data_IF_187430686114
#
_entry.id   IF_187430686114
#
_cell.length_a   1.000
_cell.length_b   1.000
_cell.length_c   1.000
_cell.angle_alpha   90.00
_cell.angle_beta   90.00
_cell.angle_gamma   90.00
#
_symmetry.space_group_name_H-M   'P 1'
#
loop_
_entity.id
_entity.type
_entity.pdbx_description
1 polymer ?
#
# COMPACT_ATOMS: atom_id res chain seq x y z
N UNK A 1 0.59 17.43 -22.11
CA UNK A 1 0.11 16.13 -21.42
C UNK A 1 -0.60 16.70 -19.80
N UNK A 2 -1.39 15.95 -19.75
CA UNK A 2 -2.30 16.24 -18.77
C UNK A 2 -2.02 14.89 -17.06
N UNK A 3 -1.58 15.78 -15.82
CA UNK A 3 -1.20 14.73 -15.76
C UNK A 3 -2.72 14.02 -14.50
N UNK A 4 -2.58 12.48 -14.67
CA UNK A 4 -3.48 12.15 -14.03
C UNK A 4 -4.47 12.56 -12.70
N UNK A 5 -5.46 12.63 -12.32
CA UNK A 5 -6.45 13.26 -11.95
C UNK A 5 -6.76 11.61 -10.68
N UNK A 6 -6.29 12.09 -9.23
CA UNK A 6 -6.42 10.78 -8.56
C UNK A 6 -7.51 11.00 -7.61
N UNK A 7 -8.03 9.98 -7.05
CA UNK A 7 -8.70 10.42 -5.81
C UNK A 7 -9.03 9.60 -4.61
N UNK A 8 -8.62 10.09 -3.49
CA UNK A 8 -8.46 9.39 -2.23
C UNK A 8 -9.72 9.60 -1.06
N UNK A 9 -10.23 9.01 -0.59
CA UNK A 9 -11.52 8.91 0.59
C UNK A 9 -10.57 8.92 1.79
N UNK A 10 -10.39 9.84 2.26
CA UNK A 10 -10.01 10.13 4.15
C UNK A 10 -10.83 9.76 4.55
N UNK A 11 -10.64 9.05 5.42
CA UNK A 11 -11.61 8.22 6.46
C UNK A 11 -12.50 8.86 7.06
N UNK A 12 -13.60 8.72 7.32
CA UNK A 12 -14.52 9.56 8.57
C UNK A 12 -14.05 8.81 9.37
N UNK A 13 -13.53 9.85 10.62
CA UNK A 13 -13.69 9.82 11.73
C UNK A 13 -15.07 9.21 13.01
N UNK A 14 -14.78 8.32 14.09
CA UNK A 14 -15.80 8.29 15.02
C UNK A 14 -16.68 9.22 15.21
N UNK A 15 -16.24 10.40 15.41
CA UNK A 15 -16.45 11.48 15.46
C UNK A 15 -17.48 12.69 14.27
N UNK A 16 -17.22 12.39 13.33
CA UNK A 16 -17.77 12.38 11.67
C UNK A 16 -18.95 11.68 11.69
N UNK A 17 -18.97 11.00 12.43
CA UNK A 17 -20.18 10.13 12.24
C UNK A 17 -20.99 10.63 13.22
N UNK A 18 -21.23 11.21 14.58
CA UNK A 18 -21.75 11.57 15.52
C UNK A 18 -22.12 12.44 14.76
N UNK A 19 -21.42 13.66 14.66
CA UNK A 19 -21.70 15.20 14.42
C UNK A 19 -22.48 15.47 13.48
N UNK A 20 -22.52 14.36 12.44
CA UNK A 20 -23.18 14.49 10.69
C UNK A 20 -24.59 13.92 11.25
N UNK A 21 -25.09 13.21 12.09
CA UNK A 21 -25.89 12.49 12.73
C UNK A 21 -26.84 13.93 13.91
N UNK A 22 -26.03 14.78 14.13
CA UNK A 22 -26.37 15.96 14.55
C UNK A 22 -26.94 17.30 14.23
N UNK A 23 -26.69 17.05 12.43
CA UNK A 23 -26.79 17.95 11.62
C UNK A 23 -25.45 19.24 11.23
N UNK A 24 -24.13 19.04 12.20
CA UNK A 24 -23.53 20.05 12.96
C UNK A 24 -22.24 19.45 11.08
N UNK A 25 -22.05 20.82 10.26
CA UNK A 25 -21.07 20.43 8.78
C UNK A 25 -19.73 20.46 9.40
N UNK A 26 -19.01 19.52 9.12
CA UNK A 26 -17.39 19.50 9.15
C UNK A 26 -16.81 20.93 9.31
N UNK A 27 -16.30 21.39 9.91
CA UNK A 27 -15.56 22.46 9.91
C UNK A 27 -15.11 22.98 8.44
N UNK A 28 -14.94 24.35 7.80
CA UNK A 28 -15.43 24.70 6.37
C UNK A 28 -13.27 24.69 6.86
N UNK A 29 -13.20 25.05 5.04
CA UNK A 29 -11.61 24.75 5.58
C UNK A 29 -10.95 26.47 5.32
N UNK A 30 -12.09 27.33 5.39
CA UNK A 30 -11.67 28.78 5.98
C UNK A 30 -11.30 29.37 7.54
N UNK A 31 -12.08 28.75 8.20
CA UNK A 31 -12.53 29.62 9.35
C UNK A 31 -11.28 29.92 10.36
N UNK A 32 -10.05 28.67 10.19
CA UNK A 32 -9.19 29.35 11.01
C UNK A 32 -8.24 30.03 11.37
N UNK A 33 -8.10 31.24 9.67
CA UNK A 33 -7.25 32.08 9.84
C UNK A 33 -7.57 33.35 10.50
N UNK A 34 -8.61 33.23 11.42
CA UNK A 34 -9.00 34.41 12.07
C UNK A 34 -8.09 34.91 13.16
N UNK A 35 -7.68 33.63 13.76
CA UNK A 35 -7.75 33.44 15.56
C UNK A 35 -6.17 33.35 15.82
N UNK A 36 -5.35 33.61 14.87
CA UNK A 36 -3.61 33.49 15.18
C UNK A 36 -3.03 35.09 15.08
N UNK A 37 -3.80 35.76 14.64
CA UNK A 37 -2.80 37.31 14.41
C UNK A 37 -2.55 38.11 16.09
N UNK A 38 -2.81 37.12 16.95
CA UNK A 38 -2.58 37.40 18.62
C UNK A 38 -1.57 36.66 19.52
N UNK A 39 -1.30 37.05 20.58
CA UNK A 39 -0.32 36.31 21.51
C UNK A 39 0.88 35.84 21.25
N UNK A 40 1.98 36.15 20.32
CA UNK A 40 3.54 35.65 20.50
C UNK A 40 4.48 36.90 21.03
N UNK A 41 4.67 36.85 22.38
CA UNK A 41 5.65 37.38 22.75
C UNK A 41 6.03 36.43 24.24
N UNK A 42 7.40 36.29 24.18
CA UNK A 42 8.38 35.89 25.20
C UNK A 42 7.30 34.22 25.59
N UNK A 43 8.36 33.40 25.75
CA UNK A 43 9.83 33.12 25.62
C UNK A 43 10.89 32.12 26.43
N UNK A 44 11.85 31.50 26.15
CA UNK A 44 12.82 30.92 26.71
C UNK A 44 12.14 29.44 26.95
N UNK A 45 13.02 28.08 27.26
CA UNK A 45 14.17 27.98 27.57
C UNK A 45 14.34 26.24 26.97
N UNK A 46 16.10 25.63 26.66
CA UNK A 46 15.63 24.03 26.12
C UNK A 46 15.92 23.09 27.51
N UNK A 47 15.43 21.76 26.85
CA UNK A 47 16.63 21.38 26.74
C UNK A 47 16.47 19.58 26.05
N UNK A 48 17.55 19.20 25.64
CA UNK A 48 17.89 17.83 25.23
C UNK A 48 18.50 16.58 25.96
N UNK A 49 18.05 15.52 25.65
CA UNK A 49 18.73 13.89 26.21
C UNK A 49 17.81 13.07 25.17
N UNK A 50 18.88 12.58 24.23
CA UNK A 50 20.35 11.43 24.66
C UNK A 50 19.29 10.32 24.82
N UNK A 51 20.38 8.94 24.37
CA UNK A 51 19.80 7.88 24.27
C UNK A 51 21.00 6.73 24.44
N UNK A 52 20.87 5.89 25.76
CA UNK A 52 21.94 4.98 25.49
C UNK A 52 21.47 3.79 25.25
N UNK A 53 22.10 2.35 24.59
CA UNK A 53 21.92 0.98 24.50
C UNK A 53 22.71 0.26 24.86
N UNK A 54 22.07 -0.72 25.47
CA UNK A 54 23.32 -2.08 26.36
C UNK A 54 23.21 -3.30 25.34
N UNK A 55 24.55 -4.12 25.68
CA UNK A 55 24.95 -5.12 25.01
C UNK A 55 25.75 -5.91 25.81
N UNK A 56 25.28 -7.52 26.45
CA UNK A 56 26.37 -8.46 26.63
C UNK A 56 27.31 -8.18 27.53
N UNK A 57 27.02 -9.40 28.32
CA UNK A 57 28.35 -10.09 29.55
C UNK A 57 27.53 -11.07 30.06
N UNK A 58 28.52 -12.39 30.35
CA UNK A 58 29.93 -12.71 29.79
C UNK A 58 30.31 -14.06 30.28
N UNK A 59 29.80 -14.90 31.39
CA UNK A 59 30.55 -15.88 32.00
C UNK A 59 30.20 -17.03 32.63
N UNK A 60 30.75 -18.42 32.90
CA UNK A 60 30.16 -19.78 33.38
C UNK A 60 31.86 -20.41 34.50
N UNK A 61 31.25 -21.54 34.48
CA UNK A 61 32.04 -21.98 35.86
C UNK A 61 31.16 -22.95 36.54
N UNK A 62 30.83 -23.40 36.80
CA UNK A 62 31.39 -25.06 36.50
C UNK A 62 31.52 -25.56 38.20
N UNK A 63 30.77 -27.19 38.33
CA UNK A 63 31.17 -27.92 38.58
C UNK A 63 30.19 -29.06 39.09
N UNK A 64 30.57 -30.40 38.52
CA UNK A 64 29.62 -31.79 38.78
C UNK A 64 29.14 -31.85 40.15
N UNK A 65 28.58 -32.61 40.80
CA UNK A 65 27.77 -33.96 40.35
C UNK A 65 26.17 -34.08 40.81
N UNK A 66 25.61 -35.15 40.53
CA UNK A 66 25.53 -36.81 40.50
C UNK A 66 24.46 -36.98 39.45
N UNK A 67 24.17 -38.64 40.01
CA UNK A 67 23.03 -39.47 39.70
C UNK A 67 22.24 -39.86 40.62
N UNK A 68 20.93 -40.31 40.06
CA UNK A 68 19.81 -41.63 40.38
C UNK A 68 18.63 -41.05 39.42
N UNK A 69 18.01 -42.34 39.38
CA UNK A 69 16.81 -42.42 39.13
C UNK A 69 15.73 -42.76 39.95
N UNK A 70 14.78 -42.06 40.21
CA UNK A 70 13.12 -42.62 40.32
C UNK A 70 11.91 -42.10 40.26
N UNK A 71 11.19 -43.19 39.93
CA UNK A 71 9.74 -43.05 39.57
C UNK A 71 9.40 -41.64 38.60
N UNK A 72 8.32 -42.05 38.22
CA UNK A 72 7.29 -40.66 38.16
C UNK A 72 5.73 -41.26 38.70
N UNK A 73 5.66 -39.77 39.91
CA UNK A 73 5.02 -40.30 40.32
C UNK A 73 3.77 -39.11 39.89
N UNK A 74 2.52 -39.83 39.93
CA UNK A 74 1.08 -38.08 39.64
C UNK A 74 1.04 -37.60 40.80
N UNK A 75 1.65 -36.63 41.21
CA UNK A 75 1.24 -35.70 42.05
C UNK A 75 -0.15 -35.30 42.30
N UNK A 76 -0.74 -35.28 42.95
CA UNK A 76 -2.57 -35.06 43.06
C UNK A 76 -2.13 -33.35 43.13
N UNK A 77 -2.90 -33.06 42.32
CA UNK A 77 -3.17 -31.31 42.23
C UNK A 77 -3.44 -30.54 43.17
N UNK A 78 -2.40 -29.98 43.99
CA UNK A 78 -2.59 -29.46 46.04
C UNK A 78 -2.73 -27.73 45.12
N UNK A 79 -3.95 -27.37 44.76
CA UNK A 79 -4.77 -26.41 45.03
C UNK A 79 -4.11 -25.05 45.83
N UNK A 80 -2.54 -24.93 45.53
CA UNK A 80 -1.96 -24.10 46.39
C UNK A 80 -3.23 -22.45 46.72
N UNK A 81 -3.39 -22.32 48.57
CA UNK A 81 -3.70 -21.23 48.92
C UNK A 81 -2.82 -20.62 48.18
N UNK A 82 -2.91 -19.46 47.45
CA UNK A 82 -2.62 -18.09 47.32
C UNK A 82 -2.04 -17.62 48.44
N UNK A 83 -1.08 -17.40 48.83
CA UNK A 83 -0.40 -16.28 49.79
C UNK A 83 -1.18 -14.92 49.59
N UNK A 84 -1.56 -13.96 50.87
CA UNK A 84 -2.20 -12.93 50.33
C UNK A 84 -1.44 -11.87 50.03
N UNK A 85 0.09 -11.93 50.17
CA UNK A 85 0.66 -11.32 49.17
C UNK A 85 0.90 -11.58 47.62
N UNK A 86 1.37 -12.77 47.42
CA UNK A 86 0.63 -12.84 46.21
C UNK A 86 -0.73 -12.57 45.11
N UNK A 87 -1.69 -12.87 46.29
CA UNK A 87 -2.90 -11.99 46.08
C UNK A 87 -2.91 -10.52 45.69
N UNK A 88 -2.11 -9.71 46.29
CA UNK A 88 -2.12 -8.10 46.32
C UNK A 88 -1.24 -8.34 45.07
N UNK A 89 0.11 -8.59 44.66
CA UNK A 89 0.78 -8.07 43.30
C UNK A 89 -0.10 -8.69 42.12
N UNK A 90 -1.10 -9.83 42.12
CA UNK A 90 -1.65 -10.63 41.45
C UNK A 90 -2.82 -9.04 40.69
N UNK A 91 -3.34 -8.61 41.99
CA UNK A 91 -4.59 -7.54 42.02
C UNK A 91 -3.59 -6.88 41.78
N UNK A 92 -2.50 -5.77 41.76
CA UNK A 92 -1.90 -4.92 41.07
C UNK A 92 -1.58 -5.05 40.04
N UNK A 93 -0.97 -5.83 39.39
CA UNK A 93 -0.77 -6.11 37.92
C UNK A 93 -1.68 -6.05 37.12
N UNK A 94 -3.05 -6.48 37.75
CA UNK A 94 -4.52 -6.35 36.37
C UNK A 94 -4.73 -5.05 36.99
N UNK A 95 -4.63 -4.64 37.86
CA UNK A 95 -5.30 -2.83 38.23
C UNK A 95 -3.90 -2.17 36.73
N UNK A 96 -2.57 -2.13 37.09
CA UNK A 96 -1.75 -1.35 36.24
C UNK A 96 -2.00 -1.75 34.96
N UNK A 97 -2.22 -2.94 34.58
CA UNK A 97 -2.79 -3.17 32.97
C UNK A 97 -4.30 -2.66 32.63
N UNK A 98 -5.26 -2.81 33.67
CA UNK A 98 -6.50 -1.94 33.17
C UNK A 98 -6.19 -0.14 33.36
N UNK A 99 -5.37 0.44 34.05
CA UNK A 99 -5.29 1.70 33.90
C UNK A 99 -4.30 1.91 32.86
N UNK A 100 -3.92 0.88 31.99
CA UNK A 100 -2.92 1.31 31.27
C UNK A 100 -4.08 1.61 29.47
N UNK A 101 -4.32 0.12 29.59
CA UNK A 101 -5.85 0.09 28.88
C UNK A 101 -6.72 1.42 28.13
N UNK A 102 -6.98 2.04 30.04
CA UNK A 102 -7.86 3.31 30.13
C UNK A 102 -7.44 4.18 29.76
N UNK A 103 -6.18 4.38 29.85
CA UNK A 103 -5.06 5.67 29.00
C UNK A 103 -5.00 5.70 28.04
N UNK A 104 -5.44 4.64 26.86
CA UNK A 104 -5.08 4.67 25.63
C UNK A 104 -6.39 5.96 24.89
N UNK A 105 -7.68 6.18 25.22
CA UNK A 105 -8.31 6.67 24.29
C UNK A 105 -7.58 8.08 24.02
N UNK A 106 -7.52 9.12 24.84
CA UNK A 106 -6.50 10.11 24.43
C UNK A 106 -5.61 10.14 23.26
N UNK A 107 -4.65 9.15 23.58
CA UNK A 107 -3.59 8.93 22.62
C UNK A 107 -4.26 8.59 21.10
N UNK A 108 -5.71 7.91 21.33
CA UNK A 108 -6.58 7.34 20.24
C UNK A 108 -6.47 8.46 19.41
N UNK A 109 -7.30 9.58 20.38
CA UNK A 109 -7.64 10.72 19.72
C UNK A 109 -6.59 11.33 19.29
N UNK A 110 -5.01 11.93 19.32
CA UNK A 110 -4.21 12.64 19.05
C UNK A 110 -3.54 11.88 18.07
N UNK A 111 -3.94 10.63 17.37
CA UNK A 111 -3.63 9.62 16.66
C UNK A 111 -4.11 9.91 15.23
N UNK A 112 -5.73 9.64 15.13
CA UNK A 112 -6.82 9.65 14.37
C UNK A 112 -7.07 11.32 14.03
N UNK A 113 -6.07 12.09 15.12
CA UNK A 113 -6.53 13.36 14.65
C UNK A 113 -4.99 13.91 13.68
N UNK A 114 -4.28 13.41 13.91
CA UNK A 114 -2.80 13.76 13.27
C UNK A 114 -3.06 12.99 12.14
N UNK A 115 -3.61 11.71 11.77
CA UNK A 115 -3.44 10.81 10.46
C UNK A 115 -4.56 11.23 9.60
N UNK A 116 -5.66 11.98 10.02
CA UNK A 116 -6.41 12.65 8.85
C UNK A 116 -5.92 13.38 8.14
N UNK A 117 -5.79 13.28 6.79
CA UNK A 117 -5.68 14.11 5.10
C UNK A 117 -6.41 15.40 5.57
N UNK A 118 -5.67 16.29 5.84
CA UNK A 118 -6.52 17.71 5.91
C UNK A 118 -5.18 18.40 6.11
N UNK A 119 -5.77 20.04 5.52
CA UNK A 119 -4.79 20.93 5.58
C UNK A 119 -4.51 21.27 6.89
N UNK A 120 -2.71 21.16 6.90
CA UNK A 120 -1.83 21.46 8.52
C UNK A 120 -1.91 20.03 9.38
N UNK A 121 -2.22 19.14 8.63
CA UNK A 121 -1.59 17.70 9.87
C UNK A 121 -0.37 17.31 8.78
N UNK A 122 0.00 16.34 10.13
CA UNK A 122 1.76 16.05 9.93
C UNK A 122 1.17 14.69 8.93
N UNK A 123 0.18 14.09 9.12
CA UNK A 123 0.27 13.23 7.72
C UNK A 123 -0.17 13.74 6.22
N UNK A 124 -0.88 14.73 6.16
CA UNK A 124 -1.17 15.69 4.87
C UNK A 124 0.32 16.41 3.90
N UNK A 125 1.22 16.56 4.83
CA UNK A 125 2.75 16.95 4.81
C UNK A 125 3.51 15.79 3.77
N UNK A 126 3.55 14.62 4.72
CA UNK A 126 4.30 13.40 4.76
C UNK A 126 3.55 12.56 3.06
N UNK A 127 1.95 12.78 3.33
CA UNK A 127 1.81 12.57 2.13
C UNK A 127 1.55 13.81 0.72
N UNK A 128 1.99 14.22 0.88
CA UNK A 128 1.95 15.66 -0.03
C UNK A 128 3.59 15.56 -0.52
N UNK A 129 4.33 15.72 0.00
CA UNK A 129 6.05 15.48 -0.38
C UNK A 129 6.33 14.56 0.35
N UNK A 130 6.62 13.09 0.39
CA UNK A 130 7.09 12.66 1.77
C UNK A 130 8.73 12.61 1.70
N UNK A 131 9.00 13.07 3.12
CA UNK A 131 10.63 13.23 3.16
C UNK A 131 11.70 12.04 2.89
N UNK A 132 11.36 11.08 2.13
CA UNK A 132 11.86 10.27 2.12
C UNK A 132 12.70 10.48 0.58
N UNK A 133 13.64 10.09 0.17
CA UNK A 133 14.08 10.30 -0.94
C UNK A 133 14.61 8.90 -1.95
N UNK A 134 13.60 8.73 -2.24
CA UNK A 134 13.39 7.58 -3.24
C UNK A 134 15.12 7.69 -4.27
N UNK A 135 15.45 6.15 -4.24
CA UNK A 135 16.63 5.74 -4.82
C UNK A 135 15.98 4.74 -5.97
N UNK A 136 15.58 4.64 -7.21
CA UNK A 136 15.44 3.39 -8.20
C UNK A 136 16.24 3.28 -9.02
N UNK A 137 16.84 1.61 -9.00
CA UNK A 137 17.97 0.85 -9.57
C UNK A 137 17.63 -0.29 -10.34
N UNK A 138 17.71 0.67 -12.28
CA UNK A 138 17.47 -0.26 -12.98
C UNK A 138 18.04 -1.07 -13.65
N UNK A 139 18.14 -2.24 -13.89
CA UNK A 139 19.41 -2.93 -14.45
C UNK A 139 18.36 -3.71 -15.79
N UNK A 140 19.79 -3.58 -16.91
CA UNK A 140 19.22 -4.04 -18.09
C UNK A 140 19.63 -5.30 -18.53
N UNK A 141 19.25 -6.22 -19.44
CA UNK A 141 19.99 -7.77 -19.93
C UNK A 141 20.23 -7.57 -21.25
N UNK A 142 21.75 -7.25 -21.43
CA UNK A 142 22.26 -7.05 -22.78
C UNK A 142 21.63 -8.58 -24.07
N UNK A 143 21.34 -8.41 -24.50
CA UNK A 143 21.97 -9.67 -25.84
C UNK A 143 23.19 -9.82 -26.35
N UNK A 144 23.58 -10.41 -25.73
CA UNK A 144 25.20 -11.29 -26.56
C UNK A 144 25.31 -12.30 -27.64
N UNK A 145 24.01 -12.86 -28.08
CA UNK A 145 23.92 -13.41 -29.23
C UNK A 145 22.82 -12.97 -30.33
N UNK A 146 22.33 -11.80 -30.43
CA UNK A 146 21.39 -11.63 -31.46
C UNK A 146 21.08 -12.23 -32.57
N UNK A 147 22.25 -12.21 -33.51
CA UNK A 147 21.85 -13.24 -34.70
C UNK A 147 21.97 -14.83 -34.54
N UNK A 148 22.30 -15.35 -33.72
CA UNK A 148 21.94 -16.55 -33.19
C UNK A 148 20.90 -16.28 -33.16
N UNK A 149 20.40 -16.02 -32.22
CA UNK A 149 18.94 -15.86 -31.71
C UNK A 149 17.62 -15.76 -32.62
N UNK A 150 18.29 -15.01 -33.52
CA UNK A 150 17.09 -14.70 -34.53
C UNK A 150 17.27 -15.86 -35.49
N UNK A 151 18.18 -17.09 -35.61
CA UNK A 151 18.68 -18.44 -35.86
C UNK A 151 18.09 -19.53 -35.35
N UNK A 152 17.14 -19.41 -34.11
CA UNK A 152 16.49 -20.16 -33.16
C UNK A 152 17.61 -20.36 -32.02
N UNK A 153 18.65 -19.94 -31.90
CA UNK A 153 19.68 -20.09 -30.94
C UNK A 153 18.83 -20.00 -29.36
N UNK A 154 19.17 -20.26 -28.03
CA UNK A 154 18.62 -19.69 -26.91
C UNK A 154 19.58 -18.54 -26.54
N UNK A 155 18.89 -17.23 -26.48
CA UNK A 155 19.63 -15.90 -26.23
C UNK A 155 20.45 -15.89 -24.85
N UNK A 156 21.40 -15.25 -25.01
CA UNK A 156 22.53 -15.50 -23.90
C UNK A 156 22.37 -13.63 -23.49
N UNK A 157 21.91 -13.57 -22.41
CA UNK A 157 22.04 -12.57 -21.48
C UNK A 157 23.20 -12.09 -20.34
N UNK A 158 22.86 -10.64 -20.36
CA UNK A 158 24.29 -10.70 -19.74
C UNK A 158 23.75 -9.17 -19.19
N UNK A 159 23.72 -9.18 -17.35
CA UNK A 159 23.11 -7.46 -16.57
C UNK A 159 24.27 -6.82 -17.12
N UNK A 160 23.50 -5.47 -17.16
CA UNK A 160 24.65 -4.36 -17.14
C UNK A 160 23.51 -3.39 -16.11
N UNK A 161 24.02 -3.15 -15.27
CA UNK A 161 23.51 -1.92 -14.41
C UNK A 161 24.51 -1.76 -12.97
N UNK A 162 23.85 -1.13 -12.14
CA UNK A 162 22.58 -0.32 -11.97
C UNK A 162 22.53 0.75 -12.96
N UNK A 163 21.58 1.44 -13.28
CA UNK A 163 21.52 2.78 -13.53
C UNK A 163 20.51 2.96 -12.55
N UNK A 164 20.77 4.55 -11.76
CA UNK A 164 20.25 4.69 -10.63
C UNK A 164 19.69 5.70 -11.11
N UNK A 165 18.22 6.25 -10.38
CA UNK A 165 17.41 7.96 -10.78
C UNK A 165 17.06 7.83 -9.20
N UNK A 166 16.95 9.23 -8.77
CA UNK A 166 16.12 9.67 -7.87
C UNK A 166 15.10 9.83 -7.95
N UNK A 167 13.80 9.40 -7.71
CA UNK A 167 12.38 9.66 -7.67
C UNK A 167 12.45 11.05 -6.97
N UNK A 168 11.53 12.38 -6.87
CA UNK A 168 10.95 13.28 -6.64
C UNK A 168 9.82 13.00 -7.29
N UNK A 169 8.72 13.05 -5.88
CA UNK A 169 7.52 12.96 -6.14
C UNK A 169 6.75 13.50 -5.33
N UNK A 170 5.69 14.86 -5.68
CA UNK A 170 4.76 15.55 -5.27
C UNK A 170 3.66 15.07 -5.77
N UNK A 171 2.55 15.38 -4.68
CA UNK A 171 1.08 15.76 -5.15
C UNK A 171 1.08 17.02 -5.02
N UNK A 172 0.10 17.51 -6.55
CA UNK A 172 0.11 18.76 -7.10
C UNK A 172 -1.37 18.82 -6.87
N UNK A 173 -2.08 20.06 -7.07
CA UNK A 173 -3.49 20.28 -7.38
C UNK A 173 -4.43 19.89 -6.45
N UNK A 174 -3.57 19.85 -5.10
CA UNK A 174 -4.92 19.46 -4.19
C UNK A 174 -6.28 19.96 -3.81
N UNK A 175 -7.00 19.46 -4.29
CA UNK A 175 -8.18 19.55 -3.53
C UNK A 175 -9.82 18.96 -2.67
N UNK A 176 -9.85 19.34 -1.70
CA UNK A 176 -10.65 18.59 -0.61
C UNK A 176 -12.23 18.42 -1.22
N UNK A 177 -12.89 18.29 -0.97
CA UNK A 177 -14.24 18.16 -1.54
C UNK A 177 -15.10 17.77 -0.26
N UNK A 178 -16.19 17.94 0.07
CA UNK A 178 -17.35 17.89 1.27
C UNK A 178 -17.80 16.45 1.62
N UNK A 179 -17.61 15.66 0.58
CA UNK A 179 -17.60 14.06 0.16
C UNK A 179 -16.88 13.55 0.70
N UNK A 180 -15.83 13.81 1.67
CA UNK A 180 -14.89 13.13 2.48
C UNK A 180 -13.62 12.80 1.34
N UNK A 181 -13.54 13.47 0.27
CA UNK A 181 -12.29 13.04 -1.13
C UNK A 181 -11.62 14.26 -1.28
N UNK A 182 -10.44 14.13 -1.78
CA UNK A 182 -8.98 14.46 -1.83
C UNK A 182 -8.88 14.73 -3.39
N UNK A 183 -8.93 15.07 -4.25
CA UNK A 183 -8.38 15.15 -5.40
C UNK A 183 -6.82 15.71 -5.90
N UNK A 184 -6.12 15.24 -6.49
CA UNK A 184 -4.71 15.46 -6.93
C UNK A 184 -4.46 15.31 -7.97
N UNK A 185 -3.00 15.48 -8.00
CA UNK A 185 -2.28 14.70 -9.55
C UNK A 185 -1.22 14.49 -9.05
N UNK A 186 -0.02 13.44 -9.28
CA UNK A 186 0.79 12.92 -8.89
C UNK A 186 1.95 13.27 -9.67
N UNK A 187 2.66 14.29 -9.62
CA UNK A 187 4.00 14.87 -10.26
C UNK A 187 5.30 14.14 -9.61
N UNK A 188 5.57 12.74 -10.24
CA UNK A 188 7.29 12.47 -10.40
C UNK A 188 7.94 12.93 -11.12
N UNK A 189 9.27 13.04 -10.84
CA UNK A 189 10.65 13.76 -11.66
C UNK A 189 11.53 12.22 -11.41
N UNK A 190 12.38 11.73 -12.87
CA UNK A 190 13.18 11.07 -12.36
C UNK A 190 14.29 11.75 -12.80
N UNK A 191 15.21 11.95 -11.61
CA UNK A 191 16.83 12.82 -12.34
C UNK A 191 18.01 11.21 -12.39
N UNK A 192 18.65 10.99 -13.12
CA UNK A 192 19.84 10.28 -13.05
C UNK A 192 21.00 10.54 -11.90
N UNK A 193 20.93 9.76 -11.24
CA UNK A 193 22.43 9.85 -10.53
C UNK A 193 23.87 9.20 -10.91
N UNK A 194 24.78 9.89 -11.41
CA UNK A 194 25.70 9.11 -12.04
C UNK A 194 26.82 8.94 -11.24
N UNK A 195 27.14 9.08 -9.87
CA UNK A 195 27.96 8.62 -8.82
C UNK A 195 27.47 7.24 -8.18
N UNK A 196 26.49 7.11 -8.82
CA UNK A 196 25.87 5.98 -8.23
C UNK A 196 25.79 4.62 -9.81
N UNK A 197 25.68 4.91 -10.80
CA UNK A 197 25.41 4.52 -11.65
C UNK A 197 26.33 3.60 -12.82
N UNK A 198 26.41 3.21 -13.86
CA UNK A 198 27.03 2.79 -14.92
C UNK A 198 27.34 4.12 -15.76
N UNK A 199 28.32 4.55 -16.45
CA UNK A 199 28.03 5.10 -17.65
C UNK A 199 26.57 5.44 -18.61
N UNK A 200 26.27 6.43 -19.11
CA UNK A 200 24.98 6.59 -19.54
C UNK A 200 25.06 6.53 -20.87
N UNK A 201 26.42 6.34 -21.36
CA UNK A 201 26.77 5.87 -22.89
C UNK A 201 26.61 4.53 -22.97
N UNK A 202 26.65 3.60 -22.12
CA UNK A 202 27.17 2.17 -22.43
C UNK A 202 26.27 1.82 -23.52
N UNK A 203 26.74 1.20 -23.97
CA UNK A 203 26.05 0.45 -25.46
C UNK A 203 24.77 -0.92 -24.93
N UNK A 204 23.90 -0.75 -25.43
CA UNK A 204 23.03 -2.15 -24.83
C UNK A 204 21.84 -2.88 -26.05
N UNK A 205 22.25 -3.90 -26.59
CA UNK A 205 21.52 -5.09 -27.62
C UNK A 205 20.47 -5.10 -27.28
N UNK A 206 19.26 -4.53 -27.46
CA UNK A 206 17.85 -4.87 -26.65
C UNK A 206 17.21 -5.20 -27.99
N UNK A 207 16.09 -6.62 -27.28
CA UNK A 207 14.47 -7.28 -28.54
C UNK A 207 13.99 -5.27 -28.52
N UNK A 208 13.42 -5.29 -29.95
CA UNK A 208 12.86 -3.74 -30.34
C UNK A 208 11.32 -4.25 -29.58
N UNK A 209 10.89 -3.77 -28.15
CA UNK A 209 10.20 -3.81 -27.93
C UNK A 209 8.99 -2.80 -28.73
N UNK A 210 9.14 -1.76 -29.10
CA UNK A 210 7.73 -1.40 -30.29
C UNK A 210 6.86 -2.43 -31.42
N UNK A 211 8.38 -3.13 -31.88
CA UNK A 211 7.49 -3.68 -33.03
C UNK A 211 6.93 -5.28 -32.40
N UNK A 212 7.64 -5.62 -31.23
CA UNK A 212 6.99 -6.80 -30.34
C UNK A 212 5.69 -6.72 -30.05
N UNK A 213 5.19 -5.28 -29.53
CA UNK A 213 4.17 -4.97 -29.05
C UNK A 213 2.84 -4.90 -30.04
N UNK A 214 3.86 -4.14 -31.27
CA UNK A 214 2.52 -4.13 -32.86
C UNK A 214 2.11 -5.42 -32.77
N UNK A 215 3.31 -6.23 -32.96
CA UNK A 215 3.09 -7.50 -33.53
C UNK A 215 1.82 -8.68 -32.76
N UNK A 216 2.01 -8.21 -31.51
CA UNK A 216 1.12 -8.89 -30.40
C UNK A 216 -0.44 -8.18 -30.53
N UNK A 217 -0.56 -7.21 -30.30
CA UNK A 217 -1.35 -6.25 -30.42
C UNK A 217 -2.30 -7.10 -31.59
N UNK A 218 -1.52 -6.78 -33.02
CA UNK A 218 -2.28 -7.06 -34.36
C UNK A 218 -2.80 -8.68 -34.06
N UNK A 219 -2.22 -9.63 -34.02
CA UNK A 219 -2.41 -10.85 -33.06
C UNK A 219 -3.20 -10.95 -32.84
N UNK A 220 -3.81 -10.36 -31.21
CA UNK A 220 -5.22 -10.12 -30.36
C UNK A 220 -6.04 -9.81 -31.05
N UNK A 221 -5.74 -8.50 -31.86
CA UNK A 221 -6.82 -8.11 -32.92
C UNK A 221 -7.74 -8.84 -33.95
N UNK A 222 -6.56 -9.33 -34.57
CA UNK A 222 -7.36 -10.54 -35.62
C UNK A 222 -7.65 -11.36 -35.05
N UNK A 223 -7.53 -12.26 -34.17
CA UNK A 223 -7.97 -13.77 -33.61
C UNK A 223 -9.41 -13.12 -32.87
N UNK A 224 -9.64 -11.88 -32.28
CA UNK A 224 -10.98 -11.57 -31.48
C UNK A 224 -11.74 -11.17 -32.51
N UNK A 225 -11.32 -10.86 -33.73
CA UNK A 225 -12.25 -10.37 -34.62
C UNK A 225 -12.81 -11.74 -35.64
N UNK A 226 -11.91 -12.41 -35.60
CA UNK A 226 -12.14 -13.58 -36.23
C UNK A 226 -12.98 -14.66 -35.47
N UNK A 227 -12.55 -14.61 -34.17
CA UNK A 227 -13.85 -15.14 -33.24
C UNK A 227 -15.10 -14.62 -33.25
N UNK A 228 -15.21 -13.40 -32.95
CA UNK A 228 -16.20 -12.22 -32.78
C UNK A 228 -17.40 -13.02 -34.15
N UNK A 229 -16.64 -12.89 -35.31
CA UNK A 229 -17.25 -12.83 -36.89
C UNK A 229 -18.10 -14.53 -36.82
N UNK A 230 -17.27 -15.44 -36.27
CA UNK A 230 -17.53 -16.67 -36.45
C UNK A 230 -18.80 -17.15 -35.47
N UNK A 231 -18.43 -16.34 -34.11
CA UNK A 231 -19.93 -16.20 -33.20
C UNK A 231 -20.64 -15.32 -33.86
N UNK A 232 -20.80 -14.39 -34.52
CA UNK A 232 -22.34 -13.52 -34.46
C UNK A 232 -22.89 -14.51 -35.98
N UNK A 233 -22.12 -15.18 -37.06
CA UNK A 233 -22.93 -15.83 -37.60
C UNK A 233 -23.11 -17.36 -36.82
N UNK A 234 -22.91 -17.78 -36.07
CA UNK A 234 -23.32 -19.00 -35.01
C UNK A 234 -24.91 -18.54 -34.72
N UNK A 235 -25.09 -17.24 -33.88
CA UNK A 235 -26.08 -16.61 -33.52
C UNK A 235 -26.67 -16.32 -34.23
N UNK A 236 -26.38 -15.80 -35.85
CA UNK A 236 -27.36 -15.89 -36.43
C UNK A 236 -28.14 -16.83 -37.11
N UNK A 237 -27.51 -18.24 -37.27
CA UNK A 237 -27.94 -18.94 -37.92
C UNK A 237 -28.55 -20.02 -36.72
N UNK A 238 -28.70 -19.93 -35.31
CA UNK A 238 -29.27 -20.57 -33.93
C UNK A 238 -30.48 -19.78 -34.00
N UNK A 239 -30.64 -18.34 -34.21
CA UNK A 239 -31.86 -17.22 -34.59
C UNK A 239 -32.86 -17.74 -35.61
N UNK A 240 -31.89 -17.64 -36.64
CA UNK A 240 -32.58 -17.95 -38.03
C UNK A 240 -33.60 -19.24 -38.25
N UNK A 241 -32.75 -20.24 -37.39
CA UNK A 241 -33.22 -21.30 -37.24
C UNK A 241 -34.33 -21.95 -36.25
N UNK A 242 -34.33 -20.98 -35.06
CA UNK A 242 -35.23 -21.49 -34.02
C UNK A 242 -36.66 -20.11 -34.81
N UNK A 243 -36.06 -18.97 -35.58
CA UNK A 243 -37.16 -18.40 -36.23
C UNK A 243 -38.09 -19.36 -37.06
N UNK A 244 -37.60 -20.34 -37.76
CA UNK A 244 -38.23 -20.91 -39.07
C UNK A 244 -38.56 -22.24 -37.91
N UNK A 245 -38.80 -22.61 -36.85
CA UNK A 245 -39.08 -23.29 -36.51
C UNK A 245 -40.56 -23.04 -35.22
N UNK A 246 -40.71 -21.86 -34.93
CA UNK A 246 -42.04 -20.79 -34.73
C UNK A 246 -42.86 -20.57 -35.87
N UNK A 247 -42.27 -20.53 -37.65
CA UNK A 247 -43.33 -20.29 -38.73
C UNK A 247 -43.77 -21.34 -38.84
N UNK A 248 -43.07 -22.35 -38.87
CA UNK A 248 -43.66 -23.76 -39.04
C UNK A 248 -44.66 -24.53 -38.25
N UNK A 249 -45.15 -23.49 -37.15
CA UNK A 249 -46.50 -24.03 -36.43
C UNK A 249 -47.39 -23.34 -36.27
N UNK A 250 -47.69 -22.15 -37.18
CA UNK A 250 -48.94 -21.70 -37.29
C UNK A 250 -48.84 -21.18 -39.12
N UNK A 251 -49.11 -21.99 -39.84
CA UNK A 251 -49.92 -22.35 -41.31
C UNK A 251 -51.08 -23.19 -41.70
N UNK A 252 -52.13 -23.29 -40.48
CA UNK A 252 -53.35 -23.61 -40.63
C UNK A 252 -54.23 -23.15 -40.56
N UNK A 253 -55.45 -22.80 -41.10
CA UNK A 253 -57.03 -21.90 -40.43
C UNK A 253 -56.72 -20.11 -40.69
N UNK A 254 -57.01 -19.54 -41.50
CA UNK A 254 -58.27 -19.86 -42.54
C UNK A 254 -58.32 -19.18 -43.53
N UNK A 255 -59.33 -19.85 -44.45
CA UNK A 255 -59.47 -19.47 -45.68
C UNK A 255 -61.34 -18.99 -45.52
N UNK A 256 -61.54 -18.12 -45.70
CA UNK A 256 -63.16 -17.23 -46.16
C UNK A 256 -63.08 -15.75 -45.58
#
# INVERSE_FOLDING_TARGET
MGLKKEYLRYGRSARDRIFGWLGVPPPAANDFNRNVATNLTSGSTGSVVVVPSQQTTGHAGTTTSSSSRTHSRSHPFMRSRATPLSMLISQGAKLSNRILLTTIPWLDYFILKNLRLWNDTLSYHYWQRPGVIRLTKVYIYNVTNPDGFLQGEKPKLQEVGPFVYREDMQKVNVKFHDNFTVSYQHKKILEFVPELSIDKNTQIITPNIPLLLSRCIFGVFFIYNELKTILYRILETFFKNKCRYIEKSYMIFYFL
#
